data_IF_468413525148
#
_entry.id   IF_468413525148
#
_cell.length_a   1.000
_cell.length_b   1.000
_cell.length_c   1.000
_cell.angle_alpha   90.00
_cell.angle_beta   90.00
_cell.angle_gamma   90.00
#
_symmetry.space_group_name_H-M   'P 1'
#
loop_
_entity.id
_entity.type
_entity.pdbx_description
1 polymer ?
#
# COMPACT_ATOMS: atom_id res chain seq x y z
N UNK A 1 10.47 34.93 7.12
CA UNK A 1 11.24 34.29 6.08
C UNK A 1 11.71 33.15 5.97
N UNK A 2 12.90 33.10 6.37
CA UNK A 2 13.75 31.58 5.65
C UNK A 2 12.75 30.47 6.49
N UNK A 3 12.85 30.52 8.00
CA UNK A 3 12.45 29.40 8.74
C UNK A 3 10.79 29.55 8.28
N UNK A 4 9.90 30.33 7.82
CA UNK A 4 8.48 29.61 7.19
C UNK A 4 8.71 29.26 6.01
N UNK A 5 9.68 29.49 4.77
CA UNK A 5 10.07 29.05 3.50
C UNK A 5 10.68 27.53 3.62
N UNK A 6 10.94 26.95 5.06
CA UNK A 6 11.61 25.79 5.31
C UNK A 6 10.46 24.87 5.98
N UNK A 7 9.74 25.60 6.67
CA UNK A 7 8.55 24.71 7.41
C UNK A 7 7.75 24.37 5.97
N UNK A 8 7.85 25.31 5.40
CA UNK A 8 6.46 25.19 3.89
C UNK A 8 7.13 23.80 3.49
N UNK A 9 8.26 23.98 3.06
CA UNK A 9 9.09 22.48 1.73
C UNK A 9 9.18 21.17 2.81
N UNK A 10 9.44 21.53 4.12
CA UNK A 10 9.37 20.16 5.17
C UNK A 10 7.62 19.74 5.19
N UNK A 11 7.09 20.60 4.91
CA UNK A 11 5.37 19.42 4.99
C UNK A 11 5.08 18.94 3.72
N UNK A 12 5.39 20.03 2.22
CA UNK A 12 5.08 18.96 1.48
C UNK A 12 5.90 17.90 0.88
N UNK A 13 7.41 17.61 1.30
CA UNK A 13 8.46 16.61 1.40
C UNK A 13 8.15 15.56 2.70
N UNK A 14 7.10 15.54 3.86
CA UNK A 14 6.23 15.23 4.45
C UNK A 14 4.80 14.26 3.70
N UNK A 15 4.39 14.70 2.97
CA UNK A 15 3.37 14.69 2.24
C UNK A 15 3.34 13.62 1.08
N UNK A 16 4.21 14.26 0.45
CA UNK A 16 5.10 13.07 -0.73
C UNK A 16 5.61 11.66 0.03
N UNK A 17 6.33 11.51 1.05
CA UNK A 17 6.70 10.69 1.74
C UNK A 17 5.69 9.84 2.29
N UNK A 18 4.88 10.53 2.58
CA UNK A 18 3.78 9.64 3.26
C UNK A 18 2.87 8.96 2.47
N UNK A 19 2.07 9.63 1.22
CA UNK A 19 1.81 9.00 0.28
C UNK A 19 2.50 8.00 -0.50
N UNK A 20 3.68 7.94 -0.80
CA UNK A 20 4.47 6.68 -1.20
C UNK A 20 4.39 5.92 0.04
N UNK A 21 3.99 5.90 1.17
CA UNK A 21 4.03 4.87 2.17
C UNK A 21 2.67 4.43 2.04
N UNK A 22 1.63 5.38 1.96
CA UNK A 22 0.39 4.54 1.85
C UNK A 22 0.59 3.76 0.48
N UNK A 23 1.09 3.62 -0.60
CA UNK A 23 0.76 3.40 -1.79
C UNK A 23 1.24 1.80 -1.79
N UNK A 24 2.84 2.01 -0.75
CA UNK A 24 3.28 0.51 -0.57
C UNK A 24 2.57 -0.16 -0.21
N UNK A 25 2.08 0.50 1.51
CA UNK A 25 0.74 -0.40 2.09
C UNK A 25 -0.57 -0.72 1.30
N UNK A 26 -1.10 -0.13 0.48
CA UNK A 26 -2.13 -0.62 -0.58
C UNK A 26 -1.91 -1.99 -1.42
N UNK A 27 -0.33 -1.82 -1.57
CA UNK A 27 0.09 -3.52 -2.18
C UNK A 27 0.04 -4.25 -1.84
N UNK A 28 0.24 -4.22 -0.18
CA UNK A 28 -0.17 -5.19 0.53
C UNK A 28 -0.86 -6.26 0.51
N UNK A 29 -2.26 -5.61 0.24
CA UNK A 29 -3.35 -6.45 0.42
C UNK A 29 -3.33 -7.03 -1.23
N UNK A 30 -3.01 -7.07 -2.03
CA UNK A 30 -2.39 -7.59 -2.99
C UNK A 30 -1.17 -9.09 -2.91
N UNK A 31 -0.36 -8.81 -2.24
CA UNK A 31 0.60 -9.41 -1.75
C UNK A 31 0.28 -10.63 -1.09
N UNK A 32 -0.62 -10.38 0.02
CA UNK A 32 -1.32 -11.29 1.26
C UNK A 32 -2.31 -12.22 -0.29
N UNK A 33 -2.92 -11.50 -0.69
CA UNK A 33 -4.02 -12.31 -1.96
C UNK A 33 -2.88 -13.58 -2.45
N UNK A 34 -2.42 -13.00 -3.35
CA UNK A 34 -0.85 -13.96 -3.65
C UNK A 34 -0.48 -15.06 -3.04
N UNK A 35 0.21 -14.94 -1.75
CA UNK A 35 0.75 -15.57 -0.68
C UNK A 35 -0.69 -16.84 -0.67
N UNK A 36 -1.87 -16.37 -0.08
CA UNK A 36 -3.31 -17.20 0.51
C UNK A 36 -3.72 -17.83 -0.82
N UNK A 37 -3.20 -17.31 -1.60
CA UNK A 37 -4.33 -18.27 -3.25
C UNK A 37 -2.64 -19.16 -3.71
N UNK A 38 -1.35 -19.07 -3.80
CA UNK A 38 -0.40 -19.99 -3.74
C UNK A 38 -0.15 -21.14 -2.97
N UNK A 39 -0.42 -20.83 -1.69
CA UNK A 39 -0.93 -21.98 -0.77
C UNK A 39 -1.84 -22.88 -0.71
N UNK A 40 -2.44 -22.42 -1.13
CA UNK A 40 -4.02 -22.78 -1.43
C UNK A 40 -3.91 -23.99 -3.05
N UNK A 41 -5.14 -24.68 -2.59
CA UNK A 41 -5.11 -26.04 -4.03
C UNK A 41 -6.25 -24.85 -5.23
N UNK A 42 -5.43 -25.14 -5.90
CA UNK A 42 -5.45 -24.38 -7.60
C UNK A 42 -6.94 -24.00 -7.55
N UNK A 43 -8.05 -24.58 -7.44
CA UNK A 43 -9.49 -24.57 -7.77
C UNK A 43 -10.12 -23.87 -7.02
N UNK A 44 -9.35 -23.14 -5.66
CA UNK A 44 -9.86 -21.91 -4.69
C UNK A 44 -9.37 -20.92 -4.96
N UNK A 45 -8.21 -21.36 -5.42
CA UNK A 45 -7.58 -19.38 -5.97
C UNK A 45 -8.38 -18.84 -6.47
N UNK A 46 -9.57 -18.77 -7.44
CA UNK A 46 -10.55 -17.61 -7.36
C UNK A 46 -11.20 -17.23 -5.93
N UNK A 47 -11.86 -18.28 -5.72
CA UNK A 47 -12.56 -17.49 -4.47
C UNK A 47 -11.51 -16.93 -3.35
N UNK A 48 -10.46 -17.21 -2.95
CA UNK A 48 -9.53 -16.35 -1.78
C UNK A 48 -8.68 -15.24 -2.96
N UNK A 49 -8.67 -15.37 -3.89
CA UNK A 49 -9.12 -13.39 -4.29
C UNK A 49 -9.74 -12.40 -4.66
N UNK A 50 -10.95 -13.26 -4.50
CA UNK A 50 -12.35 -12.40 -4.46
C UNK A 50 -12.28 -12.11 -2.64
N UNK A 51 -11.98 -12.84 -2.02
CA UNK A 51 -12.00 -12.56 -0.56
C UNK A 51 -10.92 -11.47 -0.06
N UNK A 52 -9.65 -11.39 -0.89
CA UNK A 52 -8.68 -10.73 -0.02
C UNK A 52 -9.02 -9.04 -1.07
N UNK A 53 -9.71 -9.19 -2.07
CA UNK A 53 -9.85 -7.71 -2.64
C UNK A 53 -11.18 -7.05 -2.27
N UNK A 54 -12.55 -8.09 -1.74
CA UNK A 54 -13.66 -7.36 -0.89
C UNK A 54 -12.94 -7.26 0.16
#
# INVERSE_FOLDING_TARGET
>A
MTEEIMNAINGQLFAVWFLIGAALVFWMQAGFAMVESGFARAKNAGNILMKNLM
#
